data_IF_884125333133
#
_entry.id   IF_884125333133
#
_cell.length_a   1.000
_cell.length_b   1.000
_cell.length_c   1.000
_cell.angle_alpha   90.00
_cell.angle_beta   90.00
_cell.angle_gamma   90.00
#
_symmetry.space_group_name_H-M   'P 1'
#
loop_
_entity.id
_entity.type
_entity.pdbx_description
1 polymer ?
#
# COMPACT_ATOMS: atom_id res chain seq x y z
N UNK A 1 4.98 5.85 12.96
CA UNK A 1 3.91 4.95 12.74
C UNK A 1 3.53 4.50 10.82
N UNK A 2 4.45 5.70 10.01
CA UNK A 2 4.58 6.12 8.73
C UNK A 2 5.81 4.44 8.61
N UNK A 3 6.62 4.24 8.82
CA UNK A 3 7.41 3.26 8.76
C UNK A 3 6.88 1.97 8.27
N UNK A 4 6.02 1.31 8.30
CA UNK A 4 5.51 0.30 8.33
C UNK A 4 4.72 0.74 6.50
N UNK A 5 4.01 1.57 6.70
CA UNK A 5 3.43 2.15 5.66
C UNK A 5 4.44 2.53 3.97
N UNK A 6 5.61 3.11 4.66
CA UNK A 6 6.90 2.97 3.33
C UNK A 6 7.24 1.45 3.32
N UNK A 7 7.76 0.98 4.26
CA UNK A 7 8.26 -0.08 4.13
C UNK A 7 7.54 -1.48 3.05
N UNK A 8 6.22 -1.62 3.67
CA UNK A 8 5.18 -2.48 2.98
C UNK A 8 5.08 -1.52 1.30
N UNK A 9 5.05 -0.56 1.14
CA UNK A 9 5.08 -0.30 -0.29
C UNK A 9 5.93 0.03 -1.05
N UNK A 10 7.72 0.12 -0.44
CA UNK A 10 8.34 -0.03 -1.35
C UNK A 10 8.62 -1.91 -1.75
N UNK A 11 7.90 -2.79 -0.58
CA UNK A 11 8.18 -4.22 -0.89
C UNK A 11 7.28 -4.80 -2.06
N UNK A 12 5.90 -3.70 -2.06
CA UNK A 12 4.70 -4.21 -3.38
C UNK A 12 5.73 -3.70 -4.42
N UNK A 13 6.24 -2.74 -4.33
CA UNK A 13 7.08 -2.52 -5.56
C UNK A 13 7.38 -3.06 -6.62
N UNK A 14 8.10 -3.80 -5.27
CA UNK A 14 9.58 -4.55 -5.75
C UNK A 14 8.28 -5.76 -6.43
N UNK A 15 7.80 -6.53 -5.73
CA UNK A 15 6.67 -7.82 -5.86
C UNK A 15 5.83 -7.42 -7.24
N UNK A 16 5.12 -6.70 -7.39
CA UNK A 16 5.05 -5.45 -9.08
C UNK A 16 6.07 -5.77 -9.63
N UNK A 17 7.38 -5.12 -9.75
CA UNK A 17 8.46 -5.64 -10.50
C UNK A 17 8.16 -6.50 -10.72
N UNK A 18 8.66 -7.88 -10.30
CA UNK A 18 8.66 -8.95 -10.72
C UNK A 18 7.64 -9.88 -11.63
N UNK A 19 6.29 -9.08 -11.43
CA UNK A 19 5.17 -9.66 -11.70
C UNK A 19 4.84 -9.08 -13.47
N UNK A 20 5.15 -7.50 -13.42
CA UNK A 20 5.63 -6.86 -14.24
C UNK A 20 6.51 -6.90 -15.69
N UNK A 21 7.59 -7.27 -15.22
CA UNK A 21 9.20 -8.15 -15.67
C UNK A 21 9.05 -9.22 -16.11
N UNK A 22 7.98 -10.52 -15.11
CA UNK A 22 7.69 -11.52 -16.46
C UNK A 22 6.53 -11.11 -17.11
N UNK A 23 5.78 -10.01 -17.13
CA UNK A 23 4.78 -10.06 -18.38
C UNK A 23 5.71 -9.47 -19.45
N UNK A 24 6.30 -8.56 -19.50
CA UNK A 24 7.70 -7.48 -20.43
C UNK A 24 8.18 -8.45 -20.76
N UNK A 25 8.76 -9.83 -20.33
CA UNK A 25 9.01 -10.68 -21.24
C UNK A 25 8.87 -11.71 -21.40
N UNK A 26 7.28 -11.70 -21.51
CA UNK A 26 6.66 -12.68 -21.99
C UNK A 26 6.70 -13.97 -21.94
N UNK A 27 7.21 -14.36 -19.63
CA UNK A 27 7.36 -15.46 -19.05
C UNK A 27 5.75 -15.38 -18.64
N UNK A 28 5.17 -14.79 -18.17
CA UNK A 28 3.88 -14.84 -17.40
C UNK A 28 2.77 -13.60 -18.48
N UNK A 29 2.29 -13.86 -19.36
CA UNK A 29 1.43 -12.65 -20.58
C UNK A 29 0.24 -13.33 -19.56
N UNK A 30 -0.39 -11.92 -19.59
CA UNK A 30 -2.16 -11.97 -18.97
C UNK A 30 -3.01 -12.61 -19.76
N UNK A 31 -2.98 -12.62 -21.05
CA UNK A 31 -3.58 -13.03 -21.94
C UNK A 31 -3.65 -14.27 -22.31
N UNK A 32 -2.08 -15.05 -22.15
CA UNK A 32 -2.03 -16.00 -22.58
C UNK A 32 -1.62 -17.16 -20.98
N UNK A 33 -1.79 -17.00 -20.15
CA UNK A 33 -1.80 -17.70 -18.74
C UNK A 33 -1.79 -16.50 -17.09
N UNK A 34 -3.58 -16.23 -17.32
CA UNK A 34 -4.21 -15.25 -16.29
C UNK A 34 -3.52 -16.18 -14.76
N UNK A 35 -3.49 -17.49 -14.62
CA UNK A 35 -3.16 -18.03 -13.59
C UNK A 35 -2.09 -17.50 -13.02
N UNK A 36 -1.06 -17.61 -14.03
CA UNK A 36 0.64 -17.79 -13.25
C UNK A 36 0.48 -15.59 -13.65
N UNK A 37 0.02 -14.82 -14.16
CA UNK A 37 -0.27 -13.38 -13.74
C UNK A 37 -1.08 -13.20 -12.62
N UNK A 38 -1.89 -13.75 -12.25
CA UNK A 38 -2.31 -13.81 -10.83
C UNK A 38 -1.63 -14.12 -9.52
N UNK A 39 -0.89 -15.16 -9.72
CA UNK A 39 0.01 -15.70 -8.76
C UNK A 39 1.41 -15.22 -8.79
N UNK A 40 1.62 -14.44 -9.30
CA UNK A 40 2.95 -13.36 -9.53
C UNK A 40 2.52 -11.81 -8.61
N UNK A 41 0.97 -11.44 -9.61
CA UNK A 41 0.48 -10.45 -9.04
C UNK A 41 0.34 -10.52 -7.45
N UNK A 42 -0.71 -11.15 -7.19
CA UNK A 42 -1.30 -11.22 -5.68
C UNK A 42 -0.47 -11.05 -4.25
N UNK A 43 0.69 -11.18 -4.45
CA UNK A 43 1.71 -10.68 -3.33
C UNK A 43 1.73 -9.98 -3.25
N UNK A 44 2.15 -8.77 -4.12
CA UNK A 44 2.17 -7.31 -4.42
C UNK A 44 1.08 -6.78 -4.06
N UNK A 45 0.18 -7.19 -4.32
CA UNK A 45 -1.35 -6.59 -4.12
C UNK A 45 -1.83 -6.76 -2.77
N UNK A 46 -1.56 -7.99 -2.11
CA UNK A 46 -2.02 -8.69 -0.80
C UNK A 46 -1.16 -7.17 -0.29
N UNK A 47 0.63 -7.40 -0.32
CA UNK A 47 1.16 -6.08 0.81
C UNK A 47 1.04 -4.78 0.63
N UNK A 48 0.29 -4.17 -0.17
CA UNK A 48 0.27 -2.87 -0.86
C UNK A 48 -1.04 -2.41 0.26
N UNK A 49 -2.34 -3.59 -0.07
CA UNK A 49 -3.78 -3.24 0.13
C UNK A 49 -3.20 -3.46 1.68
N UNK A 50 -2.50 -3.90 2.10
CA UNK A 50 -2.61 -3.77 4.00
C UNK A 50 -1.51 -2.96 4.63
N UNK A 51 -0.96 -2.27 3.51
CA UNK A 51 0.25 -1.42 3.68
C UNK A 51 -0.63 0.22 4.58
N UNK A 52 -1.68 0.27 4.34
CA UNK A 52 -2.28 1.20 5.12
C UNK A 52 -2.66 0.57 6.83
N UNK A 53 -2.32 1.77 7.45
CA UNK A 53 -2.41 2.18 9.02
C UNK A 53 -3.41 1.31 9.71
N UNK A 54 -3.81 0.41 10.64
CA UNK A 54 -4.71 0.17 11.86
C UNK A 54 -4.91 1.08 12.74
N UNK A 55 -6.32 0.69 13.28
CA UNK A 55 -6.87 1.31 14.14
C UNK A 55 -6.52 1.71 15.15
N UNK A 56 -5.97 0.62 15.55
CA UNK A 56 -4.70 0.21 16.99
C UNK A 56 -3.56 0.93 17.29
N UNK A 57 -3.09 1.28 16.49
CA UNK A 57 -1.39 2.23 16.13
C UNK A 57 -2.19 3.31 16.38
N UNK A 58 -3.31 3.76 15.63
CA UNK A 58 -3.60 5.16 15.30
C UNK A 58 -4.25 5.60 16.56
N UNK A 59 -5.48 4.50 17.33
CA UNK A 59 -5.39 5.20 18.84
C UNK A 59 -4.17 5.26 20.12
N UNK A 60 -3.24 4.68 19.96
CA UNK A 60 -2.24 5.03 20.70
C UNK A 60 -1.61 6.10 20.30
N UNK A 61 -1.28 6.25 19.20
CA UNK A 61 -0.54 7.87 18.60
C UNK A 61 -1.41 8.56 19.16
N UNK A 62 -3.29 9.08 19.66
CA UNK A 62 -3.87 9.70 20.03
C UNK A 62 -3.64 10.17 21.13
N UNK A 63 -3.59 8.91 22.21
CA UNK A 63 -3.91 8.82 23.39
C UNK A 63 -2.25 9.77 23.75
N UNK A 64 -1.41 8.82 23.22
CA UNK A 64 0.32 9.07 23.38
C UNK A 64 0.33 11.02 22.98
N UNK A 65 -0.24 11.49 22.13
CA UNK A 65 -0.27 12.89 21.69
C UNK A 65 -1.08 13.88 22.50
N UNK A 66 -2.06 13.36 23.47
CA UNK A 66 -2.75 13.84 24.02
C UNK A 66 -2.10 14.22 25.50
N UNK A 67 -1.16 13.12 26.25
CA UNK A 67 -0.58 13.16 26.97
C UNK A 67 0.77 13.55 27.17
N UNK A 68 0.98 14.07 26.05
CA UNK A 68 2.38 14.56 25.55
C UNK A 68 2.36 16.33 26.04
N UNK A 69 3.02 16.82 26.55
CA UNK A 69 3.96 18.42 26.97
C UNK A 69 4.25 19.42 26.03
N UNK A 70 5.22 18.20 25.03
CA UNK A 70 6.03 19.23 23.91
C UNK A 70 5.21 19.79 22.84
N UNK A 71 5.56 20.52 22.11
CA UNK A 71 4.66 21.07 20.67
C UNK A 71 4.80 19.92 19.48
N UNK A 72 5.40 18.92 19.86
CA UNK A 72 5.40 17.86 18.92
C UNK A 72 4.35 17.22 18.63
N UNK A 73 2.93 17.57 19.94
CA UNK A 73 1.24 17.44 19.82
C UNK A 73 1.07 17.70 18.36
N UNK A 74 1.16 18.84 18.14
CA UNK A 74 1.01 19.89 16.85
C UNK A 74 0.81 18.68 15.57
N UNK A 75 2.12 17.85 15.59
CA UNK A 75 1.83 17.05 14.46
C UNK A 75 1.78 15.69 14.82
N UNK A 76 1.57 15.28 15.92
CA UNK A 76 1.04 14.13 16.28
C UNK A 76 -0.88 14.34 15.55
N UNK A 77 -1.81 15.37 15.78
CA UNK A 77 -2.95 15.55 15.70
C UNK A 77 -2.97 15.25 14.35
N UNK A 78 -2.49 15.91 13.17
CA UNK A 78 -2.82 15.39 12.03
C UNK A 78 -2.66 14.14 11.55
N UNK A 79 -1.29 13.50 11.76
CA UNK A 79 -0.98 12.40 11.53
C UNK A 79 -2.14 11.28 11.84
N UNK A 80 -2.82 11.30 12.99
CA UNK A 80 -3.66 10.88 13.71
C UNK A 80 -5.18 10.67 12.83
N UNK A 81 -5.43 12.38 12.60
CA UNK A 81 -6.58 12.53 11.56
C UNK A 81 -6.41 11.97 10.28
N UNK A 82 -5.17 11.96 9.74
CA UNK A 82 -5.46 11.34 8.07
C UNK A 82 -5.52 10.07 8.70
N UNK A 83 -4.59 9.44 9.65
CA UNK A 83 -4.93 7.74 9.96
C UNK A 83 -6.04 7.27 9.80
N UNK A 84 -7.46 7.79 10.74
CA UNK A 84 -8.74 8.17 10.74
C UNK A 84 -9.32 7.68 9.52
N UNK A 85 -9.04 9.55 9.15
CA UNK A 85 -9.75 9.22 7.71
C UNK A 85 -9.35 7.81 6.72
N UNK A 86 -8.31 7.69 6.58
CA UNK A 86 -7.50 6.57 5.64
C UNK A 86 -8.56 5.19 6.12
N UNK A 87 -8.55 4.92 7.54
CA UNK A 87 -9.21 4.12 7.66
C UNK A 87 -10.50 3.98 7.83
N UNK A 88 -11.68 4.95 7.86
CA UNK A 88 -13.24 5.30 7.89
C UNK A 88 -13.19 4.99 6.56
N UNK A 89 -12.10 5.39 5.51
CA UNK A 89 -12.18 5.03 3.96
C UNK A 89 -11.82 3.63 3.29
N UNK A 90 -11.50 2.43 4.07
CA UNK A 90 -11.40 1.35 3.89
C UNK A 90 -12.06 0.43 3.71
N UNK A 91 -13.59 1.46 3.71
CA UNK A 91 -14.94 0.64 3.03
C UNK A 91 -15.00 0.87 1.93
N UNK A 92 -14.68 1.94 1.37
CA UNK A 92 -14.54 2.04 0.01
C UNK A 92 -13.39 1.56 -0.94
N UNK A 93 -12.99 0.38 -0.27
CA UNK A 93 -11.65 -0.16 -1.10
C UNK A 93 -10.50 0.32 -1.29
N UNK A 94 -9.94 1.54 -0.67
CA UNK A 94 -9.03 2.20 -1.03
C UNK A 94 -7.70 2.11 -1.03
N UNK A 95 -7.41 0.49 -0.19
CA UNK A 95 -6.61 -0.25 0.21
C UNK A 95 -6.36 -0.39 -1.52
N UNK A 96 -7.62 -1.19 -1.95
CA UNK A 96 -7.13 -2.25 -3.05
C UNK A 96 -7.01 -0.94 -4.37
N UNK A 97 -7.46 0.03 -4.10
CA UNK A 97 -7.55 1.15 -5.37
C UNK A 97 -5.74 1.21 -5.39
N UNK A 98 -5.26 2.13 -3.87
CA UNK A 98 -3.85 2.17 -3.84
C UNK A 98 -2.84 1.15 -4.52
N UNK A 99 -3.53 -0.51 -4.03
CA UNK A 99 -2.36 -1.45 -4.42
C UNK A 99 -2.39 -1.87 -6.29
N UNK A 100 -3.25 -0.84 -6.66
CA UNK A 100 -3.67 -0.93 -8.44
C UNK A 100 -2.93 -0.16 -8.31
N UNK A 101 -2.84 0.87 -7.95
CA UNK A 101 -2.38 2.41 -8.41
C UNK A 101 -0.44 2.88 -8.33
N UNK A 102 -0.46 1.20 -7.35
CA UNK A 102 1.38 0.75 -7.26
C UNK A 102 1.93 -0.23 -8.52
N UNK A 103 0.84 -0.73 -8.92
CA UNK A 103 0.79 -1.48 -10.27
C UNK A 103 0.67 -0.87 -11.27
N UNK A 104 0.32 0.23 -11.38
CA UNK A 104 0.12 0.45 -12.92
C UNK A 104 1.57 2.10 -12.86
N UNK A 105 1.89 2.14 -11.44
CA UNK A 105 2.87 3.25 -11.66
C UNK A 105 4.49 2.18 -12.25
N UNK A 106 4.25 0.74 -12.31
CA UNK A 106 5.31 -0.11 -12.04
C UNK A 106 5.10 -0.36 -13.38
N UNK A 107 3.84 -0.60 -13.86
CA UNK A 107 3.39 -1.62 -15.10
C UNK A 107 3.66 -0.42 -16.80
N UNK A 108 3.13 0.68 -16.23
CA UNK A 108 3.38 1.72 -17.55
C UNK A 108 4.79 2.05 -18.19
N UNK A 109 5.48 2.75 -17.41
CA UNK A 109 6.55 2.83 -17.93
C UNK A 109 7.29 1.81 -18.97
N UNK A 110 7.29 0.45 -18.42
CA UNK A 110 7.42 -0.86 -19.38
C UNK A 110 6.58 -1.28 -20.13
N UNK A 111 5.45 -0.46 -20.49
CA UNK A 111 4.35 -1.15 -21.74
C UNK A 111 3.55 -2.51 -21.84
N UNK A 112 3.67 -2.90 -20.35
CA UNK A 112 3.23 -3.82 -20.30
C UNK A 112 1.45 -4.01 -20.02
N UNK A 113 1.18 -2.83 -19.99
CA UNK A 113 -0.24 -2.52 -20.44
C UNK A 113 -0.67 -1.25 -21.16
#
# INVERSE_FOLDING_TARGET
MLGPFFVTSVLALLLFGVSVGAEAARFASRQENVALWLVLFYPGFAVAAHAFPNSEPTNALYDRSETMSSPLRLVGYPIVAVSKAVNALRFLWVDALYAIGLYLLVAIPVGAI
#
